data_IF_540315323281
#
_entry.id   IF_540315323281
#
_cell.length_a   1.000
_cell.length_b   1.000
_cell.length_c   1.000
_cell.angle_alpha   90.00
_cell.angle_beta   90.00
_cell.angle_gamma   90.00
#
_symmetry.space_group_name_H-M   'P 1'
#
loop_
_entity.id
_entity.type
_entity.pdbx_description
1 polymer ?
#
# COMPACT_ATOMS: atom_id res chain seq x y z
N UNK A 1 32.76 22.78 10.91
CA UNK A 1 32.65 21.86 9.84
C UNK A 1 30.96 21.34 9.19
N UNK A 2 30.86 21.93 7.38
CA UNK A 2 29.49 21.35 7.51
C UNK A 2 29.96 20.12 6.45
N UNK A 3 29.11 18.90 6.40
CA UNK A 3 29.42 17.86 5.87
C UNK A 3 28.66 17.41 4.47
N UNK A 4 29.02 17.28 3.60
CA UNK A 4 28.35 17.11 2.16
C UNK A 4 27.18 15.73 2.55
N UNK A 5 26.11 15.81 2.15
CA UNK A 5 24.97 14.60 2.17
C UNK A 5 24.74 14.42 0.81
N UNK A 6 23.98 13.06 0.61
CA UNK A 6 23.71 13.22 -0.97
C UNK A 6 22.64 13.91 -1.37
N UNK A 7 22.49 13.87 -2.64
CA UNK A 7 21.16 14.48 -3.18
C UNK A 7 20.06 13.72 -3.29
N UNK A 8 20.35 12.46 -2.99
CA UNK A 8 19.50 11.57 -2.88
C UNK A 8 18.16 11.65 -1.25
N UNK A 9 19.20 12.22 -0.81
CA UNK A 9 18.65 12.74 0.93
C UNK A 9 18.02 13.95 1.31
N UNK A 10 17.95 14.78 0.11
CA UNK A 10 18.00 15.99 0.34
C UNK A 10 16.69 16.66 0.65
N UNK A 11 15.96 15.87 1.26
CA UNK A 11 14.10 15.89 1.43
C UNK A 11 14.57 17.00 2.58
N UNK A 12 13.18 18.10 2.71
CA UNK A 12 12.77 18.61 3.59
C UNK A 12 12.80 17.57 4.75
N UNK A 13 13.41 17.62 6.06
CA UNK A 13 12.73 17.21 7.18
C UNK A 13 12.10 17.48 8.29
N UNK A 14 11.93 18.95 7.95
CA UNK A 14 11.08 19.95 8.64
C UNK A 14 9.55 19.05 8.64
N UNK A 15 8.63 19.91 10.67
CA UNK A 15 8.13 19.09 10.70
C UNK A 15 6.90 20.03 9.71
N UNK A 16 6.18 19.44 9.27
CA UNK A 16 4.73 20.23 8.40
C UNK A 16 3.85 20.40 9.35
N UNK A 17 3.10 22.18 8.79
CA UNK A 17 2.74 22.53 9.48
C UNK A 17 1.38 22.23 10.14
N UNK A 18 0.81 20.97 9.05
CA UNK A 18 -0.28 20.39 9.75
C UNK A 18 0.35 19.50 11.11
N UNK A 19 1.11 18.39 10.97
CA UNK A 19 1.90 17.60 11.82
C UNK A 19 2.29 19.03 13.10
N UNK A 20 2.72 19.91 13.39
CA UNK A 20 3.09 20.82 14.39
C UNK A 20 1.60 21.30 14.63
N UNK A 21 0.92 21.42 14.05
CA UNK A 21 -0.93 22.19 14.31
C UNK A 21 -1.28 20.84 15.80
N UNK A 22 -0.81 19.85 15.18
CA UNK A 22 -1.95 18.68 15.56
C UNK A 22 -1.03 18.25 16.85
N UNK A 23 0.39 18.19 17.09
CA UNK A 23 0.99 18.01 18.22
C UNK A 23 1.13 19.39 18.88
N UNK A 24 0.93 20.51 18.58
CA UNK A 24 0.80 21.46 19.69
C UNK A 24 -1.08 21.30 20.17
N UNK A 25 -1.75 21.38 18.84
CA UNK A 25 -3.25 20.93 20.07
C UNK A 25 -2.74 19.89 21.53
N UNK A 26 -2.37 18.49 21.09
CA UNK A 26 -2.15 17.58 21.99
C UNK A 26 -1.60 18.43 23.62
N UNK A 27 0.13 18.62 23.19
CA UNK A 27 0.69 19.55 23.57
C UNK A 27 -0.26 20.66 24.61
N UNK A 28 -0.88 21.26 24.08
CA UNK A 28 -2.22 21.72 24.73
C UNK A 28 -3.43 21.39 25.44
N UNK A 29 -3.43 19.79 26.17
CA UNK A 29 -4.92 18.91 26.07
C UNK A 29 -5.57 19.16 25.99
N UNK A 30 -5.72 19.41 24.42
CA UNK A 30 -7.06 19.06 23.95
C UNK A 30 -7.77 17.94 23.30
N UNK A 31 -8.67 17.41 23.60
CA UNK A 31 -9.26 16.29 23.28
C UNK A 31 -9.81 15.86 22.06
N UNK A 32 -8.88 15.30 20.98
CA UNK A 32 -8.59 15.06 19.58
C UNK A 32 -9.28 13.70 19.44
N UNK A 33 -9.88 13.58 18.21
CA UNK A 33 -10.25 12.04 18.01
C UNK A 33 -9.70 12.15 16.96
N UNK A 34 -8.56 11.05 16.80
CA UNK A 34 -7.79 10.86 15.77
C UNK A 34 -8.35 9.72 14.74
N UNK A 35 -8.37 10.13 13.26
CA UNK A 35 -8.78 9.33 12.50
C UNK A 35 -7.91 8.71 11.36
N UNK A 36 -6.71 9.11 11.80
CA UNK A 36 -5.87 8.61 11.09
C UNK A 36 -4.89 7.18 11.41
N UNK A 37 -5.18 6.74 12.60
CA UNK A 37 -4.79 5.36 13.12
C UNK A 37 -4.39 4.37 11.92
N UNK A 38 -4.19 4.28 11.40
CA UNK A 38 -3.77 2.93 10.88
C UNK A 38 -3.41 1.96 10.60
N UNK A 39 -2.29 1.39 11.83
CA UNK A 39 -2.19 0.44 12.53
C UNK A 39 -2.12 -0.57 13.21
N UNK A 40 -2.48 -1.25 12.82
CA UNK A 40 -3.75 -2.26 13.26
C UNK A 40 -3.13 -3.13 14.69
N UNK A 41 -2.40 -3.20 15.05
CA UNK A 41 -1.77 -3.52 16.26
C UNK A 41 -2.17 -2.83 17.29
N UNK A 42 -2.34 -1.41 17.20
CA UNK A 42 -2.94 -0.37 18.10
C UNK A 42 -4.62 -0.17 17.76
N UNK A 43 -5.13 -0.86 17.12
CA UNK A 43 -6.77 -0.27 17.06
C UNK A 43 -7.48 -1.61 17.98
N UNK A 44 -7.13 -2.20 18.54
CA UNK A 44 -7.82 -3.26 19.87
C UNK A 44 -8.12 -4.69 19.12
N UNK A 45 -7.69 -5.17 18.03
CA UNK A 45 -7.74 -6.51 17.63
C UNK A 45 -7.18 -6.83 18.64
N UNK A 46 -7.56 -8.85 18.42
CA UNK A 46 -6.83 -9.81 19.43
C UNK A 46 -6.20 -10.95 18.27
N UNK A 47 -4.99 -10.58 18.50
CA UNK A 47 -3.79 -11.53 18.28
C UNK A 47 -3.56 -12.56 18.66
N UNK A 48 -3.73 -14.11 18.38
CA UNK A 48 -3.60 -15.29 19.40
C UNK A 48 -1.64 -15.06 18.99
N UNK A 49 -1.33 -14.66 20.49
CA UNK A 49 -0.05 -14.15 20.52
C UNK A 49 0.82 -15.34 20.86
N UNK A 50 0.25 -16.56 21.36
CA UNK A 50 0.80 -18.35 21.33
C UNK A 50 0.51 -18.12 19.99
N UNK A 51 0.17 -18.62 19.51
CA UNK A 51 -0.11 -19.13 18.31
C UNK A 51 1.13 -18.21 17.21
N UNK A 52 1.31 -17.10 17.40
CA UNK A 52 2.11 -16.59 16.23
C UNK A 52 4.04 -15.93 17.13
N UNK A 53 4.02 -16.22 18.92
CA UNK A 53 5.37 -16.28 18.87
C UNK A 53 5.80 -17.81 18.89
N UNK A 54 4.97 -18.44 18.86
CA UNK A 54 5.76 -19.71 19.47
C UNK A 54 6.47 -20.24 18.04
N UNK A 55 6.50 -19.82 16.89
CA UNK A 55 7.27 -20.49 15.69
C UNK A 55 8.38 -19.54 15.70
N UNK A 56 8.98 -18.88 16.14
CA UNK A 56 9.71 -17.92 16.26
C UNK A 56 11.12 -18.36 17.39
N UNK A 57 10.51 -19.46 17.81
CA UNK A 57 11.47 -20.24 19.01
C UNK A 57 11.98 -21.63 18.74
N UNK A 58 11.83 -22.27 16.93
CA UNK A 58 12.29 -22.93 16.43
C UNK A 58 13.96 -23.01 16.38
N UNK A 59 14.60 -24.25 17.22
CA UNK A 59 15.62 -24.43 17.01
C UNK A 59 16.37 -24.19 15.98
N UNK A 60 16.19 -24.98 15.08
CA UNK A 60 16.51 -24.61 13.32
C UNK A 60 16.90 -23.19 12.91
N UNK A 61 16.88 -22.57 13.46
CA UNK A 61 16.62 -21.05 13.29
C UNK A 61 18.10 -20.60 14.05
N UNK A 62 18.67 -21.42 14.55
CA UNK A 62 20.13 -20.64 14.62
C UNK A 62 21.15 -21.54 13.76
N UNK A 63 20.66 -22.29 12.35
CA UNK A 63 21.16 -22.25 11.74
C UNK A 63 21.44 -21.26 10.59
N UNK A 64 22.76 -21.02 9.93
CA UNK A 64 22.71 -20.23 9.02
C UNK A 64 22.78 -20.83 7.88
N UNK A 65 22.10 -20.85 7.20
CA UNK A 65 21.08 -21.03 5.74
C UNK A 65 20.87 -19.77 4.89
N UNK A 66 21.84 -19.41 4.16
CA UNK A 66 21.38 -18.42 3.18
C UNK A 66 20.74 -18.93 2.12
N UNK A 67 19.30 -18.54 1.99
CA UNK A 67 18.92 -18.47 0.17
C UNK A 67 18.68 -16.89 -0.22
N UNK A 68 19.44 -17.08 -1.43
CA UNK A 68 19.19 -15.40 -1.41
C UNK A 68 17.40 -14.98 -2.05
N UNK A 69 16.64 -15.87 -2.17
CA UNK A 69 15.02 -15.94 -2.41
C UNK A 69 14.53 -16.46 -1.28
N UNK A 70 15.04 -16.60 0.07
CA UNK A 70 14.38 -16.46 0.80
C UNK A 70 14.20 -18.41 1.07
N UNK A 71 13.70 -18.72 2.19
CA UNK A 71 13.62 -20.27 2.76
C UNK A 71 12.40 -20.90 1.49
N UNK A 72 12.63 -22.20 1.24
CA UNK A 72 11.88 -22.69 0.40
C UNK A 72 10.49 -23.22 1.05
N UNK A 73 10.52 -23.19 2.23
CA UNK A 73 9.55 -23.63 2.65
C UNK A 73 8.44 -22.36 3.20
N UNK A 74 9.09 -21.27 3.03
CA UNK A 74 8.23 -19.46 3.15
C UNK A 74 8.00 -19.43 2.02
N UNK A 75 8.49 -19.84 1.21
CA UNK A 75 8.17 -19.39 -0.66
C UNK A 75 6.57 -20.22 -0.54
N UNK A 76 7.11 -21.24 -0.57
CA UNK A 76 5.94 -22.65 -0.22
C UNK A 76 4.54 -21.89 0.14
N UNK A 77 4.57 -21.82 1.37
CA UNK A 77 3.45 -20.66 1.94
C UNK A 77 3.02 -19.36 1.30
N UNK A 78 3.97 -18.93 0.81
CA UNK A 78 3.36 -17.65 0.12
C UNK A 78 2.97 -18.42 -1.35
N UNK A 79 3.06 -19.24 -1.85
CA UNK A 79 2.31 -19.86 -3.37
C UNK A 79 1.20 -20.73 -2.97
N UNK A 80 1.19 -21.27 -1.51
CA UNK A 80 0.06 -21.66 -1.52
C UNK A 80 -1.45 -20.76 -0.65
N UNK A 81 -0.65 -19.60 -0.38
CA UNK A 81 -1.34 -18.49 -0.07
C UNK A 81 -2.35 -17.55 -1.68
N UNK A 82 -1.50 -17.67 -2.66
CA UNK A 82 -1.92 -17.29 -3.85
C UNK A 82 -3.09 -18.00 -4.87
N UNK A 83 -2.56 -19.96 -4.43
CA UNK A 83 -4.40 -21.15 -4.97
C UNK A 83 -5.49 -19.71 -3.92
N UNK A 84 -5.48 -19.64 -3.13
CA UNK A 84 -6.88 -18.98 -2.72
C UNK A 84 -7.75 -17.91 -3.47
N UNK A 85 -6.27 -17.33 -4.35
CA UNK A 85 -6.29 -16.32 -5.13
C UNK A 85 -7.18 -16.70 -6.84
N UNK A 86 -6.91 -17.84 -6.60
CA UNK A 86 -7.44 -18.54 -8.21
C UNK A 86 -5.50 -18.63 -8.76
N UNK A 87 -4.81 -18.59 -8.29
CA UNK A 87 -3.47 -18.44 -9.56
C UNK A 87 -2.29 -19.38 -8.32
N UNK A 88 -1.68 -19.87 -9.93
CA UNK A 88 -0.79 -20.83 -9.63
C UNK A 88 0.02 -20.00 -9.77
N UNK A 89 0.99 -20.15 -8.31
CA UNK A 89 2.76 -19.57 -8.62
C UNK A 89 4.08 -20.49 -8.23
N UNK A 90 4.66 -20.38 -8.88
CA UNK A 90 6.03 -21.41 -8.40
C UNK A 90 6.34 -20.46 -8.00
N UNK A 91 6.40 -21.20 -6.29
CA UNK A 91 7.77 -21.34 -4.99
C UNK A 91 9.14 -20.72 -5.62
N UNK A 92 9.67 -21.06 -7.20
CA UNK A 92 10.92 -20.52 -7.66
C UNK A 92 10.73 -19.54 -8.53
N UNK A 93 9.15 -18.85 -7.91
CA UNK A 93 9.68 -17.28 -8.83
C UNK A 93 9.14 -16.44 -7.79
N UNK A 94 9.24 -16.78 -6.49
CA UNK A 94 9.52 -15.89 -5.35
C UNK A 94 10.76 -15.23 -5.14
N UNK A 95 10.51 -13.99 -4.33
CA UNK A 95 11.90 -13.47 -3.55
C UNK A 95 11.22 -12.67 -2.05
N UNK A 96 11.61 -13.30 -1.17
CA UNK A 96 11.41 -13.11 -0.01
C UNK A 96 12.08 -11.63 0.56
N UNK A 97 11.17 -10.71 0.85
CA UNK A 97 11.87 -9.58 1.53
C UNK A 97 11.09 -9.46 2.57
N UNK A 98 11.87 -8.22 3.33
CA UNK A 98 10.81 -7.30 4.82
C UNK A 98 10.23 -6.71 4.34
N UNK A 99 10.02 -6.16 3.35
CA UNK A 99 8.72 -5.10 3.30
C UNK A 99 8.95 -5.66 1.91
N UNK A 100 6.94 -4.77 1.58
CA UNK A 100 7.13 -3.98 -0.08
C UNK A 100 8.03 -2.78 -0.22
N UNK A 101 8.46 -2.21 0.31
CA UNK A 101 9.12 -1.17 0.24
C UNK A 101 10.62 -1.73 0.14
N UNK A 102 11.75 -2.48 0.67
CA UNK A 102 12.53 -3.15 -0.15
C UNK A 102 12.54 -3.77 -0.98
N UNK A 103 11.23 -4.72 -1.53
CA UNK A 103 10.80 -5.03 -3.23
C UNK A 103 10.72 -4.05 -3.86
N UNK A 104 10.04 -2.96 -3.66
CA UNK A 104 10.10 -1.63 -4.55
C UNK A 104 11.39 -1.63 -4.83
N UNK A 105 12.82 -1.22 -3.72
CA UNK A 105 14.22 -1.03 -3.87
C UNK A 105 14.59 -1.79 -4.94
N UNK A 106 14.28 -3.23 -4.63
CA UNK A 106 15.21 -3.99 -5.64
C UNK A 106 14.42 -4.37 -7.01
N UNK A 107 13.79 -3.85 -7.31
CA UNK A 107 12.61 -3.68 -8.56
C UNK A 107 13.11 -2.51 -9.23
N UNK A 108 13.39 -1.54 -8.61
CA UNK A 108 14.11 -0.48 -9.07
C UNK A 108 15.70 -0.36 -9.59
N UNK A 109 15.98 -0.91 -8.54
CA UNK A 109 17.57 -1.28 -9.40
C UNK A 109 17.78 -2.62 -10.09
N UNK A 110 16.48 -3.44 -10.29
CA UNK A 110 16.54 -4.56 -11.59
C UNK A 110 16.09 -3.97 -12.92
N UNK A 111 15.35 -2.62 -12.73
CA UNK A 111 14.57 -2.16 -13.88
C UNK A 111 15.16 -1.00 -14.61
N UNK A 112 15.53 0.04 -13.81
CA UNK A 112 16.13 1.23 -13.77
C UNK A 112 17.14 1.66 -13.78
N UNK A 113 18.05 2.53 -14.48
CA UNK A 113 19.43 3.47 -15.03
C UNK A 113 19.05 4.64 -13.96
N UNK A 114 20.23 5.19 -13.33
CA UNK A 114 19.77 6.28 -12.83
C UNK A 114 19.38 7.69 -13.31
N UNK A 115 18.09 8.21 -12.88
CA UNK A 115 17.30 9.14 -13.82
C UNK A 115 16.64 8.33 -14.99
N UNK A 116 16.54 7.40 -14.84
CA UNK A 116 15.12 6.53 -15.82
C UNK A 116 13.70 7.05 -14.56
N UNK A 117 12.75 6.87 -15.17
CA UNK A 117 11.50 6.99 -14.91
C UNK A 117 10.19 5.55 -14.64
N UNK A 118 9.43 6.11 -13.70
CA UNK A 118 8.43 4.68 -13.56
C UNK A 118 7.10 5.38 -12.96
N UNK A 119 6.08 4.97 -13.88
CA UNK A 119 5.22 5.28 -13.89
C UNK A 119 4.05 4.85 -12.78
N UNK A 120 3.83 6.34 -11.82
CA UNK A 120 2.32 5.73 -10.61
C UNK A 120 1.26 6.61 -10.77
N UNK A 121 0.14 6.22 -10.06
CA UNK A 121 -0.97 6.50 -10.19
C UNK A 121 -0.74 7.85 -9.34
N UNK A 122 -1.52 8.58 -9.22
CA UNK A 122 -1.92 9.44 -7.99
C UNK A 122 -3.56 9.57 -7.92
N UNK A 123 -4.24 9.81 -7.41
CA UNK A 123 -3.51 9.26 -5.64
C UNK A 123 -2.96 8.18 -5.62
N UNK A 124 -2.00 8.64 -4.36
CA UNK A 124 -1.13 7.13 -4.41
C UNK A 124 -0.46 6.98 -2.83
N UNK A 125 0.35 6.45 -2.25
CA UNK A 125 1.16 6.04 -0.75
C UNK A 125 2.06 7.06 -0.80
N UNK A 126 2.26 7.83 -0.26
CA UNK A 126 3.33 9.20 -0.22
C UNK A 126 4.46 8.47 0.34
N UNK A 127 5.05 7.08 0.52
CA UNK A 127 6.42 6.98 0.64
C UNK A 127 7.13 6.44 -0.59
N UNK A 128 6.18 6.48 -2.12
CA UNK A 128 6.83 6.01 -3.75
C UNK A 128 7.42 7.41 -3.79
N UNK A 129 7.89 8.56 -3.31
CA UNK A 129 8.92 9.27 -3.33
C UNK A 129 10.07 9.18 -3.01
N UNK A 130 10.38 9.05 -1.81
CA UNK A 130 11.34 8.93 -1.02
C UNK A 130 12.29 7.00 -1.52
N UNK A 131 11.21 5.96 -1.87
CA UNK A 131 11.74 4.86 -2.63
C UNK A 131 12.42 5.26 -3.89
N UNK A 132 11.65 6.25 -4.74
CA UNK A 132 12.31 6.72 -6.14
C UNK A 132 13.64 7.38 -6.00
N UNK A 133 13.36 8.31 -5.24
CA UNK A 133 14.85 9.49 -4.82
C UNK A 133 16.23 8.30 -4.67
N UNK A 134 16.13 7.29 -3.61
CA UNK A 134 16.94 6.42 -2.94
C UNK A 134 17.69 5.55 -3.78
N UNK A 135 17.04 5.22 -5.07
CA UNK A 135 17.13 4.67 -6.33
C UNK A 135 17.45 5.44 -7.22
N UNK A 136 17.80 7.14 -7.37
CA UNK A 136 18.05 7.46 -8.24
C UNK A 136 16.73 7.69 -9.51
N UNK A 137 15.44 6.97 -9.21
CA UNK A 137 14.49 7.02 -9.82
C UNK A 137 13.59 8.09 -9.99
N UNK A 138 12.71 8.31 -11.23
CA UNK A 138 11.88 9.70 -11.24
C UNK A 138 10.60 8.66 -11.47
N UNK A 139 9.49 9.73 -10.31
CA UNK A 139 8.21 9.49 -10.45
C UNK A 139 7.48 10.61 -11.50
N UNK A 140 6.91 9.60 -12.43
CA UNK A 140 5.73 10.11 -13.15
C UNK A 140 4.62 9.74 -13.08
N UNK A 141 3.99 10.38 -11.99
CA UNK A 141 2.67 10.70 -11.67
C UNK A 141 1.45 10.65 -12.79
N UNK A 142 0.68 9.28 -13.41
CA UNK A 142 -0.46 9.37 -13.83
C UNK A 142 -1.88 9.55 -13.30
N UNK A 143 -2.90 10.29 -13.67
CA UNK A 143 -3.94 10.74 -12.34
C UNK A 143 -5.00 9.31 -12.74
N UNK A 144 -5.48 9.33 -11.73
CA UNK A 144 -7.07 8.10 -11.53
C UNK A 144 -7.77 9.84 -11.55
N UNK A 145 -9.06 9.65 -11.84
CA UNK A 145 -10.34 10.60 -12.43
C UNK A 145 -11.60 9.65 -11.22
N UNK A 146 -11.79 10.91 -10.48
CA UNK A 146 -13.35 9.79 -10.18
C UNK A 146 -14.82 10.80 -10.65
N UNK A 147 -15.50 9.25 -11.45
CA UNK A 147 -16.80 9.80 -12.13
C UNK A 147 -17.67 8.08 -11.28
N UNK A 148 -18.42 8.63 -10.32
CA UNK A 148 -19.06 7.28 -9.31
C UNK A 148 -18.33 6.30 -9.03
N UNK A 149 -16.98 6.41 -8.87
CA UNK A 149 -15.73 5.55 -8.84
C UNK A 149 -14.94 5.79 -9.63
N UNK A 150 -13.52 5.29 -8.63
CA UNK A 150 -12.23 5.91 -9.23
C UNK A 150 -12.11 4.78 -10.87
N UNK A 151 -10.84 5.62 -11.68
CA UNK A 151 -10.48 5.04 -12.94
C UNK A 151 -9.29 5.50 -13.04
N UNK A 152 -8.41 4.70 -14.25
CA UNK A 152 -7.43 5.15 -14.59
C UNK A 152 -7.38 5.97 -15.52
N UNK A 153 -7.23 7.27 -15.73
CA UNK A 153 -6.87 7.99 -16.99
C UNK A 153 -5.91 7.57 -18.13
N UNK A 154 -6.13 6.34 -19.04
CA UNK A 154 -5.29 5.75 -20.16
C UNK A 154 -5.11 6.80 -21.24
N UNK A 155 -5.48 8.07 -21.29
CA UNK A 155 -4.72 9.04 -22.60
C UNK A 155 -3.93 9.60 -21.74
N UNK A 156 -4.04 10.07 -20.75
CA UNK A 156 -3.35 10.87 -19.39
C UNK A 156 -1.86 9.73 -19.54
N UNK A 157 -2.41 8.83 -18.97
CA UNK A 157 -0.78 7.19 -19.00
C UNK A 157 0.37 7.57 -20.09
N UNK A 158 -0.51 7.01 -21.11
CA UNK A 158 -0.26 6.85 -22.42
C UNK A 158 1.06 8.23 -23.16
N UNK A 159 0.47 9.25 -22.57
CA UNK A 159 1.06 10.63 -22.72
C UNK A 159 2.74 10.83 -22.06
N UNK A 160 2.27 10.47 -20.71
CA UNK A 160 3.73 10.20 -19.90
C UNK A 160 4.86 9.53 -20.14
N UNK A 161 4.81 8.53 -20.77
CA UNK A 161 5.26 7.50 -21.28
C UNK A 161 7.08 7.90 -22.14
N UNK A 162 7.54 7.93 -21.78
CA UNK A 162 8.61 8.41 -22.54
C UNK A 162 10.03 7.40 -22.75
N UNK A 163 10.88 7.71 -23.33
CA UNK A 163 12.12 7.24 -23.52
C UNK A 163 13.28 6.53 -22.41
N UNK A 164 12.37 7.01 -21.78
CA UNK A 164 13.24 6.54 -20.19
C UNK A 164 12.33 6.11 -19.25
N UNK A 165 10.83 5.61 -19.24
CA UNK A 165 10.00 5.19 -19.14
C UNK A 165 10.31 3.55 -19.10
N UNK A 166 10.52 2.76 -17.99
CA UNK A 166 10.93 1.29 -17.71
C UNK A 166 9.74 0.58 -17.09
N UNK A 167 8.98 1.34 -15.89
CA UNK A 167 7.66 0.12 -15.55
C UNK A 167 6.40 1.48 -15.30
N UNK A 168 5.20 0.50 -15.20
CA UNK A 168 3.88 1.30 -14.69
C UNK A 168 4.10 0.69 -13.53
N UNK A 169 3.88 1.17 -12.36
CA UNK A 169 3.22 0.76 -10.50
C UNK A 169 1.50 0.77 -10.39
N UNK A 170 0.78 -0.48 -10.16
CA UNK A 170 -0.70 -0.17 -9.88
C UNK A 170 -0.51 -0.21 -8.42
N UNK A 171 -1.24 0.30 -7.76
CA UNK A 171 -1.65 -0.68 -6.28
C UNK A 171 -2.76 -1.09 -6.36
N UNK A 172 -3.21 -2.13 -6.37
CA UNK A 172 -4.57 -2.79 -6.81
C UNK A 172 -4.55 -3.01 -5.50
N UNK A 173 -5.75 -3.38 -4.51
CA UNK A 173 -6.62 -2.23 -4.74
C UNK A 173 -5.39 -0.93 -4.38
N UNK A 174 -6.35 0.34 -4.79
CA UNK A 174 -5.89 1.79 -4.27
C UNK A 174 -5.46 2.26 -3.57
N UNK A 175 -4.25 2.53 -2.10
CA UNK A 175 -4.25 3.21 -1.24
C UNK A 175 -4.11 4.60 -1.36
N UNK A 176 -4.76 5.92 -1.49
CA UNK A 176 -6.07 5.84 -0.27
C UNK A 176 -7.41 5.62 -0.79
N UNK A 177 -7.59 5.10 -2.31
CA UNK A 177 -9.01 5.69 -3.29
C UNK A 177 -9.77 4.36 -3.16
N UNK A 178 -8.97 3.27 -2.55
CA UNK A 178 -9.90 1.87 -2.47
C UNK A 178 -10.56 1.29 -3.91
N UNK A 179 -9.45 2.11 -5.42
CA UNK A 179 -10.13 1.17 -6.60
C UNK A 179 -9.41 0.17 -6.54
N UNK A 180 -10.14 -0.66 -7.27
CA UNK A 180 -10.27 -2.33 -7.26
C UNK A 180 -9.57 -1.99 -9.40
N UNK A 181 -8.66 -2.13 -9.08
CA UNK A 181 -7.93 -2.14 -11.23
C UNK A 181 -8.98 -3.53 -11.72
N UNK A 182 -9.92 -3.16 -12.68
CA UNK A 182 -11.29 -3.72 -13.13
C UNK A 182 -10.24 -5.01 -14.67
N UNK A 183 -10.88 -6.15 -15.08
CA UNK A 183 -10.70 -6.83 -16.28
C UNK A 183 -9.91 -5.85 -17.08
N UNK A 184 -10.73 -4.88 -17.91
CA UNK A 184 -10.70 -4.40 -18.66
C UNK A 184 -9.52 -3.23 -18.54
N UNK A 185 -9.40 -2.41 -17.27
CA UNK A 185 -7.90 -1.53 -16.73
C UNK A 185 -6.91 -2.17 -17.23
N UNK A 186 -6.99 -3.43 -16.44
CA UNK A 186 -5.69 -4.65 -16.70
C UNK A 186 -5.58 -4.95 -17.85
N UNK A 187 -6.23 -5.08 -18.88
CA UNK A 187 -5.87 -5.87 -20.43
C UNK A 187 -4.92 -4.26 -20.70
N UNK A 188 -5.90 -3.35 -20.59
CA UNK A 188 -5.07 -2.11 -21.77
C UNK A 188 -4.06 -1.69 -20.48
N UNK A 189 -3.78 -1.91 -19.81
CA UNK A 189 -2.05 -1.55 -18.81
C UNK A 189 -1.36 -2.90 -19.53
N UNK A 190 -1.50 -4.01 -19.13
CA UNK A 190 -0.90 -5.33 -20.05
C UNK A 190 -0.88 -4.44 -21.98
N UNK A 191 -1.16 -4.39 -22.41
CA UNK A 191 -1.69 -4.26 -23.72
C UNK A 191 -0.44 -2.12 -23.95
N UNK A 192 -0.23 -1.76 -22.76
CA UNK A 192 0.41 -0.60 -23.06
C UNK A 192 1.72 -0.93 -22.50
N UNK A 193 1.88 -1.70 -22.09
CA UNK A 193 3.48 -2.41 -21.32
C UNK A 193 3.79 -3.21 -22.74
N UNK A 194 3.39 -4.27 -22.94
CA UNK A 194 3.90 -4.75 -24.31
C UNK A 194 4.26 -3.78 -25.65
N UNK A 195 3.03 -2.71 -25.76
CA UNK A 195 3.72 -2.18 -26.66
C UNK A 195 4.95 -0.81 -26.65
N UNK A 196 4.96 -0.70 -25.58
CA UNK A 196 6.18 0.19 -25.20
C UNK A 196 7.56 -0.54 -23.85
N UNK A 197 7.74 -1.55 -24.03
CA UNK A 197 8.32 -2.67 -23.52
C UNK A 197 8.44 -2.06 -22.11
N UNK A 198 7.48 -2.19 -21.27
CA UNK A 198 7.36 -1.43 -20.23
C UNK A 198 7.18 -3.00 -18.94
N UNK A 199 7.66 -2.92 -17.85
CA UNK A 199 7.64 -4.12 -16.61
C UNK A 199 6.00 -3.25 -16.35
N UNK A 200 5.52 -4.36 -15.80
CA UNK A 200 4.02 -3.81 -14.69
C UNK A 200 4.90 -4.46 -13.22
N UNK A 201 4.62 -3.44 -12.24
CA UNK A 201 5.02 -3.36 -11.07
C UNK A 201 3.31 -2.96 -9.98
N UNK A 202 2.92 -4.61 -9.38
CA UNK A 202 1.37 -4.61 -9.06
C UNK A 202 1.70 -4.50 -7.59
N UNK A 203 1.30 -3.95 -6.77
CA UNK A 203 1.22 -3.71 -4.85
C UNK A 203 0.41 -4.43 -4.67
N UNK A 204 -0.19 -5.46 -4.27
CA UNK A 204 -1.36 -6.16 -3.40
C UNK A 204 -1.88 -6.37 -2.44
N UNK A 205 -1.25 -5.85 -1.78
CA UNK A 205 -0.85 -5.61 -0.12
C UNK A 205 -2.02 -5.71 0.87
N UNK A 206 -3.78 -5.38 -0.21
CA UNK A 206 -5.02 -4.80 0.38
C UNK A 206 -6.01 -6.51 -0.19
N UNK A 207 -5.36 -6.89 -0.96
CA UNK A 207 -6.16 -7.90 -2.09
C UNK A 207 -7.49 -8.52 -1.17
N UNK A 208 -6.81 -8.86 0.25
CA UNK A 208 -7.83 -9.77 0.94
C UNK A 208 -8.94 -9.22 1.89
N UNK A 209 -9.12 -7.14 1.34
CA UNK A 209 -10.39 -6.28 1.58
C UNK A 209 -11.14 -6.15 1.12
N UNK A 210 -11.70 -6.90 0.51
CA UNK A 210 -12.80 -6.52 -0.47
C UNK A 210 -13.84 -5.74 0.38
N UNK A 211 -14.45 -4.33 -0.03
CA UNK A 211 -15.71 -3.98 0.83
C UNK A 211 -17.16 -4.34 0.52
N UNK A 212 -17.25 -4.26 -1.20
CA UNK A 212 -19.02 -4.57 -1.33
C UNK A 212 -18.75 -5.97 -1.56
N UNK A 213 -20.03 -6.54 -1.76
CA UNK A 213 -20.49 -8.44 -1.79
C UNK A 213 -20.26 -8.39 -3.10
N UNK A 214 -20.51 -7.83 -4.20
CA UNK A 214 -20.01 -7.85 -6.01
C UNK A 214 -18.48 -7.75 -5.68
N UNK A 215 -17.34 -7.08 -5.07
CA UNK A 215 -16.38 -6.82 -5.38
C UNK A 215 -14.97 -8.09 -5.48
N UNK A 216 -15.45 -8.40 -7.09
CA UNK A 216 -14.40 -9.58 -7.20
C UNK A 216 -12.93 -8.93 -7.21
N UNK A 217 -12.21 -8.99 -6.25
CA UNK A 217 -11.10 -8.68 -6.46
C UNK A 217 -9.82 -9.77 -7.41
N UNK A 218 -9.48 -9.81 -8.82
CA UNK A 218 -8.57 -10.75 -9.23
C UNK A 218 -7.70 -10.55 -8.86
N UNK A 219 -6.42 -11.31 -8.33
CA UNK A 219 -5.14 -10.99 -8.41
C UNK A 219 -4.27 -10.83 -9.55
N UNK A 220 -3.28 -10.14 -9.72
CA UNK A 220 -2.71 -9.54 -10.80
C UNK A 220 -1.83 -11.30 -11.41
N UNK A 221 -1.39 -12.17 -10.08
CA UNK A 221 -0.95 -13.65 -10.51
C UNK A 221 -1.64 -14.35 -11.18
N UNK A 222 -2.92 -14.26 -11.39
CA UNK A 222 -4.21 -15.04 -11.94
C UNK A 222 -3.47 -14.20 -13.73
N UNK A 223 -3.08 -15.74 -14.33
CA UNK A 223 -2.16 -15.79 -15.78
C UNK A 223 -3.27 -15.50 -16.94
N UNK A 224 -3.23 -15.02 -18.15
CA UNK A 224 -1.21 -15.40 -18.51
C UNK A 224 -1.25 -13.63 -18.04
N UNK A 225 0.48 -13.69 -18.57
CA UNK A 225 0.91 -12.81 -18.38
C UNK A 225 2.00 -12.68 -19.43
N UNK A 226 1.02 -11.82 -20.33
CA UNK A 226 1.79 -11.08 -21.78
C UNK A 226 3.20 -10.17 -21.77
N UNK A 227 3.17 -9.74 -20.12
CA UNK A 227 4.55 -8.60 -20.24
C UNK A 227 5.35 -9.38 -18.85
N UNK A 228 6.38 -8.63 -18.56
CA UNK A 228 7.23 -9.19 -17.27
C UNK A 228 6.49 -8.11 -16.26
N UNK A 229 6.10 -8.98 -15.29
CA UNK A 229 4.86 -8.17 -14.43
C UNK A 229 5.46 -8.74 -13.24
N UNK A 230 5.88 -7.84 -11.87
CA UNK A 230 6.17 -8.52 -10.39
C UNK A 230 4.76 -7.92 -9.28
N UNK A 231 4.26 -8.95 -8.65
CA UNK A 231 3.17 -8.74 -7.95
C UNK A 231 3.50 -8.89 -6.67
N UNK A 232 3.51 -7.99 -5.64
CA UNK A 232 4.07 -7.89 -4.51
C UNK A 232 3.02 -7.69 -3.42
N UNK A 233 3.52 -8.47 -2.08
CA UNK A 233 2.05 -7.94 -1.08
C UNK A 233 3.05 -8.47 0.28
N UNK A 234 2.25 -8.55 1.14
CA UNK A 234 3.14 -9.11 2.55
C UNK A 234 2.49 -8.95 3.98
N UNK A 235 2.85 -9.24 4.91
CA UNK A 235 1.97 -9.76 5.72
C UNK A 235 2.01 -8.46 6.74
N UNK A 236 2.31 -7.55 6.38
CA UNK A 236 1.70 -6.09 7.11
C UNK A 236 0.64 -5.94 7.40
N UNK A 237 -0.34 -6.34 5.59
CA UNK A 237 -2.02 -5.94 5.65
C UNK A 237 -2.14 -7.51 5.86
N UNK A 238 -2.12 -8.50 4.80
CA UNK A 238 -2.57 -9.60 5.33
C UNK A 238 -3.12 -10.54 6.20
N UNK A 239 -1.95 -10.18 7.25
CA UNK A 239 -2.32 -10.79 8.61
C UNK A 239 -2.15 -9.47 10.18
N UNK A 240 -2.06 -7.99 9.22
CA UNK A 240 -1.88 -7.34 10.18
C UNK A 240 -0.74 -7.22 10.74
N UNK A 241 0.53 -7.59 10.60
CA UNK A 241 1.61 -7.97 11.15
C UNK A 241 2.85 -6.97 10.29
N UNK A 242 2.90 -5.85 10.41
CA UNK A 242 3.60 -4.95 10.19
C UNK A 242 4.91 -5.32 10.99
N UNK A 243 4.89 -5.18 12.42
CA UNK A 243 6.22 -5.27 13.09
C UNK A 243 7.07 -6.80 12.73
N UNK A 244 6.74 -7.85 12.13
CA UNK A 244 7.28 -8.86 11.60
C UNK A 244 7.93 -8.88 10.20
N UNK A 245 8.15 -7.88 9.78
CA UNK A 245 9.07 -7.46 8.49
C UNK A 245 8.59 -8.56 7.60
N UNK A 246 7.69 -8.89 6.75
CA UNK A 246 7.83 -10.21 5.86
C UNK A 246 7.26 -9.14 4.68
N UNK A 247 7.78 -9.31 3.31
CA UNK A 247 7.27 -8.83 2.14
C UNK A 247 7.69 -9.72 1.01
N UNK A 248 7.14 -9.89 -0.21
CA UNK A 248 7.97 -10.45 -1.33
C UNK A 248 7.38 -9.65 -2.41
N UNK A 249 8.07 -10.93 -3.71
CA UNK A 249 7.75 -10.42 -4.94
C UNK A 249 7.59 -11.48 -5.71
N UNK A 250 6.67 -11.73 -6.50
CA UNK A 250 5.91 -13.35 -7.50
C UNK A 250 6.42 -12.43 -8.78
N UNK A 251 7.16 -13.26 -9.91
CA UNK A 251 7.74 -12.25 -11.24
C UNK A 251 6.99 -13.36 -11.80
N UNK A 252 6.15 -12.82 -12.73
CA UNK A 252 5.69 -13.52 -14.28
C UNK A 252 6.10 -12.95 -15.33
N UNK A 253 5.99 -13.83 -16.40
CA UNK A 253 5.96 -13.44 -17.75
C UNK A 253 6.29 -14.18 -18.73
N UNK A 254 6.60 -13.35 -20.05
CA UNK A 254 8.04 -14.79 -21.05
C UNK A 254 8.59 -15.00 -20.30
N UNK A 255 8.95 -16.52 -20.56
CA UNK A 255 9.94 -17.53 -19.76
C UNK A 255 11.66 -16.83 -20.01
N UNK A 256 11.47 -16.14 -21.13
CA UNK A 256 12.89 -15.39 -21.25
C UNK A 256 13.65 -14.19 -20.31
N UNK A 257 12.15 -13.74 -20.32
CA UNK A 257 12.21 -12.01 -19.62
C UNK A 257 12.25 -12.78 -17.98
N UNK A 258 11.21 -13.53 -17.76
CA UNK A 258 11.14 -13.64 -16.24
C UNK A 258 13.12 -14.44 -15.70
N UNK A 259 13.15 -15.83 -16.84
CA UNK A 259 14.31 -16.05 -16.05
C UNK A 259 15.60 -14.91 -15.81
N UNK A 260 15.15 -14.04 -16.74
CA UNK A 260 16.78 -13.07 -16.73
C UNK A 260 16.54 -12.35 -15.37
N UNK A 261 15.04 -11.53 -15.84
CA UNK A 261 14.61 -11.13 -13.95
C UNK A 261 15.14 -11.63 -12.63
N UNK A 262 14.55 -12.83 -12.88
CA UNK A 262 15.03 -13.72 -11.37
C UNK A 262 16.51 -13.96 -11.20
N UNK A 263 17.28 -14.20 -12.38
CA UNK A 263 18.56 -14.48 -12.29
C UNK A 263 19.31 -12.94 -11.69
N UNK A 264 18.83 -11.96 -12.08
CA UNK A 264 19.54 -10.73 -11.51
C UNK A 264 18.99 -10.38 -10.01
N UNK A 265 17.63 -10.71 -9.95
CA UNK A 265 16.82 -10.43 -8.55
C UNK A 265 17.69 -11.20 -7.57
N UNK A 266 17.64 -12.25 -7.89
CA UNK A 266 18.82 -13.35 -6.86
C UNK A 266 20.23 -12.63 -6.46
N UNK A 267 20.80 -11.96 -7.26
CA UNK A 267 21.77 -11.80 -7.29
C UNK A 267 21.92 -10.43 -6.56
N UNK A 268 20.55 -9.51 -6.45
CA UNK A 268 20.40 -8.25 -5.42
C UNK A 268 19.98 -8.32 -4.69
N UNK A 269 19.02 -9.40 -4.32
CA UNK A 269 18.50 -10.08 -2.85
C UNK A 269 20.21 -10.73 -1.89
N UNK A 270 20.85 -11.20 -2.84
CA UNK A 270 22.07 -11.81 -2.18
C UNK A 270 23.08 -11.02 -1.78
N UNK A 271 22.56 -9.50 -1.90
CA UNK A 271 23.79 -8.41 -1.64
C UNK A 271 23.20 -8.18 -0.04
N UNK A 272 21.95 -7.96 -0.03
CA UNK A 272 21.10 -7.70 1.26
C UNK A 272 20.92 -8.75 2.08
N UNK A 273 20.66 -9.91 1.91
CA UNK A 273 20.27 -11.24 2.62
C UNK A 273 19.29 -10.96 3.91
N UNK A 274 18.08 -10.27 3.79
CA UNK A 274 17.22 -9.02 4.55
C UNK A 274 16.75 -10.04 5.48
N UNK A 275 16.05 -11.59 4.96
CA UNK A 275 14.95 -11.98 5.75
C UNK A 275 15.84 -12.98 6.64
N UNK A 276 15.68 -12.72 7.92
CA UNK A 276 16.03 -13.39 9.11
C UNK A 276 15.14 -15.00 9.01
N UNK A 277 16.31 -15.88 9.49
CA UNK A 277 15.68 -17.21 9.96
C UNK A 277 14.29 -17.31 10.59
N UNK A 278 14.54 -16.93 12.13
CA UNK A 278 13.33 -17.00 12.67
C UNK A 278 12.26 -16.67 12.27
N UNK A 279 11.55 -15.80 11.51
CA UNK A 279 10.57 -14.99 10.84
C UNK A 279 9.78 -15.76 9.58
N UNK A 280 11.22 -16.24 9.18
CA UNK A 280 11.02 -17.12 7.73
C UNK A 280 10.10 -18.64 8.04
N UNK A 281 10.73 -19.23 9.37
CA UNK A 281 9.69 -20.19 10.14
C UNK A 281 9.20 -20.03 10.11
N UNK A 282 8.77 -19.09 10.74
CA UNK A 282 7.26 -18.71 10.90
C UNK A 282 6.27 -18.08 10.34
N UNK A 283 6.95 -17.90 9.13
CA UNK A 283 5.61 -17.79 8.09
C UNK A 283 4.57 -18.64 7.53
N UNK A 284 4.80 -19.85 7.61
CA UNK A 284 3.85 -20.97 7.11
C UNK A 284 2.71 -20.88 7.95
N UNK A 285 3.00 -20.94 9.29
CA UNK A 285 2.05 -20.77 10.57
C UNK A 285 1.01 -19.63 10.65
N UNK A 286 2.12 -18.28 10.13
CA UNK A 286 1.29 -17.06 10.44
C UNK A 286 -0.12 -17.18 8.89
N UNK A 287 0.60 -17.27 8.02
CA UNK A 287 -0.15 -17.24 6.51
C UNK A 287 -1.06 -18.34 7.14
N UNK A 288 -1.50 -19.71 7.69
CA UNK A 288 -2.30 -20.31 8.09
C UNK A 288 -3.34 -19.79 8.75
N UNK A 289 -2.53 -19.28 9.83
CA UNK A 289 -3.82 -17.89 11.04
C UNK A 289 -3.79 -16.55 10.35
N UNK A 290 -3.93 -16.58 9.31
CA UNK A 290 -4.10 -15.13 8.82
C UNK A 290 -5.82 -14.46 9.07
N UNK A 291 -6.30 -15.54 8.76
CA UNK A 291 -8.08 -15.41 8.49
C UNK A 291 -8.51 -14.96 9.73
N UNK A 292 -7.75 -15.26 10.98
CA UNK A 292 -8.20 -15.29 12.09
C UNK A 292 -8.22 -13.34 12.76
N UNK A 293 -7.14 -12.58 11.97
CA UNK A 293 -7.50 -11.30 12.37
C UNK A 293 -8.08 -10.48 11.13
N UNK A 294 -7.68 -11.07 9.40
CA UNK A 294 -8.67 -10.81 8.42
C UNK A 294 -9.58 -10.40 8.78
N UNK A 295 -10.98 -11.26 9.14
CA UNK A 295 -12.40 -10.90 9.85
C UNK A 295 -12.86 -10.40 10.88
N UNK A 296 -11.49 -9.93 11.83
CA UNK A 296 -11.72 -8.80 13.03
C UNK A 296 -11.32 -7.47 12.00
N UNK A 297 -10.63 -7.28 11.49
CA UNK A 297 -9.89 -6.38 10.43
C UNK A 297 -11.40 -6.10 9.65
N UNK A 298 -11.50 -6.76 8.72
CA UNK A 298 -12.42 -6.41 7.94
C UNK A 298 -13.71 -5.79 8.20
N UNK A 299 -14.54 -7.00 9.77
CA UNK A 299 -15.66 -6.39 10.42
C UNK A 299 -15.51 -4.93 10.56
N UNK A 300 -14.48 -4.77 11.07
CA UNK A 300 -14.28 -3.41 11.48
C UNK A 300 -14.53 -1.93 10.52
N UNK A 301 -13.56 -2.23 9.65
CA UNK A 301 -13.73 -1.67 8.20
C UNK A 301 -15.16 -1.56 7.78
N UNK A 302 -15.81 -2.44 7.26
CA UNK A 302 -17.08 -2.66 6.73
C UNK A 302 -18.24 -1.95 7.70
N UNK A 303 -17.79 -1.98 9.38
CA UNK A 303 -18.55 -1.39 10.29
C UNK A 303 -18.64 0.64 10.18
N UNK A 304 -17.25 0.83 10.29
CA UNK A 304 -16.71 2.29 10.17
C UNK A 304 -17.07 2.67 8.48
N UNK A 305 -16.73 2.13 8.01
CA UNK A 305 -17.57 2.24 5.92
C UNK A 305 -19.15 2.84 6.31
N UNK A 306 -20.02 1.70 6.58
CA UNK A 306 -21.04 2.40 6.84
C UNK A 306 -21.35 3.50 7.79
N UNK A 307 -20.88 3.45 9.38
CA UNK A 307 -21.01 4.87 9.69
C UNK A 307 -20.85 5.66 9.24
N UNK A 308 -19.83 5.68 7.88
CA UNK A 308 -19.34 7.13 7.36
C UNK A 308 -20.10 6.90 6.41
N UNK A 309 -21.20 6.12 5.24
CA UNK A 309 -21.68 6.50 4.61
C UNK A 309 -23.13 7.01 4.96
N UNK A 310 -23.47 6.99 6.55
CA UNK A 310 -24.82 6.89 7.05
C UNK A 310 -24.29 8.46 7.85
N UNK A 311 -23.63 9.31 7.82
CA UNK A 311 -23.27 10.62 8.81
C UNK A 311 -23.95 11.39 8.22
N UNK A 312 -24.04 11.77 6.96
CA UNK A 312 -24.00 12.66 6.07
C UNK A 312 -23.13 13.54 5.45
N UNK A 313 -21.97 12.62 5.80
CA UNK A 313 -20.92 13.07 5.08
C UNK A 313 -20.70 12.70 3.51
N UNK A 314 -19.93 12.96 2.29
CA UNK A 314 -19.81 12.37 0.97
C UNK A 314 -19.00 11.57 0.96
N UNK A 315 -18.85 10.20 0.96
CA UNK A 315 -17.92 9.32 1.23
C UNK A 315 -17.70 8.89 -0.66
N UNK A 316 -16.45 9.04 -0.74
CA UNK A 316 -16.28 9.09 -1.94
C UNK A 316 -16.29 7.21 -2.29
N UNK A 317 -17.05 6.53 -3.68
CA UNK A 317 -16.57 4.92 -3.60
C UNK A 317 -15.38 4.17 -3.17
N UNK A 318 -15.27 3.77 -2.27
CA UNK A 318 -14.69 2.97 -2.39
C UNK A 318 -14.66 1.54 -2.47
N UNK A 319 -14.05 0.39 -3.05
CA UNK A 319 -13.98 -1.03 -3.39
C UNK A 319 -13.69 -2.07 -2.33
N UNK A 320 -12.28 -1.46 -1.51
CA UNK A 320 -11.51 -2.01 -0.45
C UNK A 320 -10.58 -0.97 0.32
N UNK A 321 -9.22 -1.73 0.50
CA UNK A 321 -8.26 -1.06 1.54
C UNK A 321 -9.14 -0.56 3.19
N UNK A 322 -8.18 -0.08 3.81
CA UNK A 322 -8.27 0.31 5.13
C UNK A 322 -8.59 1.59 5.24
N UNK A 323 -8.89 2.89 4.51
CA UNK A 323 -9.47 3.84 4.69
C UNK A 323 -10.28 4.48 3.50
N UNK A 324 -11.14 5.63 4.11
CA UNK A 324 -11.78 6.43 2.86
C UNK A 324 -11.57 7.78 2.56
N UNK A 325 -12.19 8.41 1.60
CA UNK A 325 -11.81 9.64 0.69
C UNK A 325 -13.15 10.32 1.08
N UNK A 326 -13.11 11.49 2.08
CA UNK A 326 -14.45 12.14 1.86
C UNK A 326 -14.31 13.29 1.22
N UNK A 327 -15.01 14.01 0.45
CA UNK A 327 -15.08 15.21 0.20
C UNK A 327 -16.09 16.08 0.91
N UNK A 328 -15.60 16.92 1.56
CA UNK A 328 -16.76 18.01 2.36
C UNK A 328 -16.65 19.13 1.52
N UNK A 329 -17.86 19.95 2.04
CA UNK A 329 -17.72 21.51 1.90
C UNK A 329 -16.64 22.22 0.88
N UNK A 330 -16.62 22.83 -0.11
CA UNK A 330 -15.56 23.83 -0.14
C UNK A 330 -15.06 25.01 0.95
N UNK A 331 -13.78 25.30 0.95
CA UNK A 331 -13.91 26.39 1.90
C UNK A 331 -12.44 27.13 1.83
N UNK A 332 -12.25 28.29 2.51
CA UNK A 332 -11.41 28.64 2.06
C UNK A 332 -9.89 28.54 2.37
N UNK A 333 -9.65 27.28 3.54
CA UNK A 333 -8.34 27.29 3.63
C UNK A 333 -8.47 24.93 3.84
N UNK A 334 -7.41 25.09 4.65
CA UNK A 334 -6.69 23.39 4.37
C UNK A 334 -8.06 23.23 5.39
N UNK A 335 -9.13 22.09 4.64
CA UNK A 335 -10.19 20.96 5.22
C UNK A 335 -9.76 20.64 6.61
N UNK A 336 -8.47 20.10 6.84
CA UNK A 336 -7.72 19.17 7.66
C UNK A 336 -7.57 19.99 8.77
N UNK A 337 -6.79 21.25 8.28
CA UNK A 337 -6.44 22.23 9.77
C UNK A 337 -7.95 22.73 10.08
N UNK A 338 -8.70 23.32 9.47
CA UNK A 338 -10.44 23.94 10.18
C UNK A 338 -11.03 22.41 10.80
N UNK A 339 -10.54 21.40 10.50
CA UNK A 339 -11.54 20.34 11.55
C UNK A 339 -10.73 19.94 12.53
N UNK A 340 -9.46 20.29 12.75
CA UNK A 340 -8.51 20.24 13.69
C UNK A 340 -9.05 21.17 14.70
N UNK A 341 -8.65 22.67 14.23
CA UNK A 341 -9.32 23.57 15.15
C UNK A 341 -10.41 24.07 15.60
N UNK A 342 -11.64 23.66 14.95
CA UNK A 342 -12.87 23.83 15.13
C UNK A 342 -13.64 22.81 15.83
N UNK A 343 -13.50 21.53 15.15
CA UNK A 343 -13.96 20.25 15.73
C UNK A 343 -13.31 19.17 16.03
N UNK A 344 -12.30 19.30 16.49
CA UNK A 344 -11.07 18.82 17.49
C UNK A 344 -11.08 17.39 16.62
N UNK A 345 -10.83 17.07 15.42
CA UNK A 345 -10.73 15.98 14.73
C UNK A 345 -9.50 15.93 13.43
N UNK A 346 -9.00 15.00 13.83
CA UNK A 346 -7.52 15.07 13.26
C UNK A 346 -7.68 13.92 11.53
N UNK A 347 -7.76 14.43 10.77
CA UNK A 347 -7.92 13.44 9.00
C UNK A 347 -6.33 14.07 8.99
N UNK A 348 -6.45 13.00 7.38
CA UNK A 348 -5.22 13.06 6.77
C UNK A 348 -5.50 14.50 5.94
N UNK A 349 -4.61 15.28 5.27
CA UNK A 349 -5.10 15.60 4.31
C UNK A 349 -5.23 15.24 3.12
N UNK A 350 -5.94 15.21 2.08
CA UNK A 350 -5.90 15.11 0.78
C UNK A 350 -3.91 15.12 -0.11
N UNK A 351 -3.49 16.18 0.13
CA UNK A 351 -2.60 16.12 -0.63
C UNK A 351 -1.56 15.69 0.18
N UNK A 352 -1.17 14.77 1.38
CA UNK A 352 -0.61 13.91 1.66
C UNK A 352 -0.21 12.38 0.71
N UNK A 353 -2.09 12.21 -0.28
CA UNK A 353 -1.95 11.40 -1.02
C UNK A 353 -1.74 11.81 -2.67
N UNK A 354 -1.30 13.28 -2.90
CA UNK A 354 -1.34 13.43 -4.07
C UNK A 354 -2.55 13.67 -4.51
N UNK A 355 -3.77 13.87 -3.97
CA UNK A 355 -5.17 14.59 -4.00
C UNK A 355 -5.14 16.17 -4.17
N UNK A 356 -5.55 16.76 -5.18
CA UNK A 356 -4.89 18.36 -5.54
C UNK A 356 -6.52 18.79 -4.94
N UNK A 357 -7.02 18.95 -4.55
CA UNK A 357 -8.74 18.93 -4.56
C UNK A 357 -8.61 18.70 -2.97
N UNK A 358 -8.73 20.61 -2.35
CA UNK A 358 -8.48 21.04 -0.83
C UNK A 358 -9.57 19.90 0.31
N UNK A 359 -10.83 20.29 -0.49
CA UNK A 359 -11.85 19.70 0.24
C UNK A 359 -11.80 18.05 0.66
N UNK A 360 -10.90 17.74 -0.05
CA UNK A 360 -10.89 16.12 0.37
C UNK A 360 -9.56 15.62 1.54
N UNK A 361 -10.42 15.12 2.12
CA UNK A 361 -9.72 14.04 3.55
C UNK A 361 -9.03 12.66 3.22
N UNK A 362 -8.32 11.74 3.89
CA UNK A 362 -8.85 10.69 3.94
C UNK A 362 -8.56 10.34 5.78
N UNK A 363 -9.53 9.26 5.91
CA UNK A 363 -9.88 8.54 7.41
C UNK A 363 -9.30 7.56 7.28
N UNK A 364 -8.80 6.69 8.01
CA UNK A 364 -8.73 5.42 8.17
C UNK A 364 -10.04 4.69 8.84
N UNK A 365 -10.22 3.67 8.13
CA UNK A 365 -11.56 2.89 8.76
C UNK A 365 -11.22 1.97 9.79
N UNK A 366 -10.20 1.93 10.45
CA UNK A 366 -9.53 1.03 11.70
C UNK A 366 -9.97 1.31 12.90
N UNK A 367 -9.89 2.39 13.23
CA UNK A 367 -10.03 3.35 14.23
C UNK A 367 -11.24 2.76 14.87
N UNK A 368 -11.45 2.35 16.42
CA UNK A 368 -12.39 1.98 17.41
C UNK A 368 -14.26 3.20 16.94
N UNK A 369 -15.30 2.31 17.10
CA UNK A 369 -16.24 2.46 15.86
C UNK A 369 -16.81 3.46 16.91
N UNK A 370 -16.97 3.85 17.91
CA UNK A 370 -17.42 5.17 19.04
C UNK A 370 -16.37 6.54 18.76
N UNK A 371 -15.07 5.74 18.64
CA UNK A 371 -14.17 7.13 18.09
C UNK A 371 -14.24 7.68 16.92
N UNK A 372 -14.85 6.83 15.82
CA UNK A 372 -15.09 7.02 14.69
C UNK A 372 -16.12 7.56 14.37
N UNK A 373 -17.33 7.17 14.82
CA UNK A 373 -18.99 7.70 14.72
C UNK A 373 -18.77 9.32 15.28
N UNK A 374 -18.02 9.33 16.10
CA UNK A 374 -18.04 10.69 17.29
C UNK A 374 -17.69 11.67 16.40
N UNK A 375 -16.52 11.48 15.64
CA UNK A 375 -15.26 12.03 15.01
C UNK A 375 -16.24 12.45 13.62
N UNK A 376 -16.79 11.34 12.73
CA UNK A 376 -17.46 11.88 11.61
C UNK A 376 -19.32 12.99 12.15
N UNK A 377 -19.56 12.70 13.28
CA UNK A 377 -20.41 13.29 13.65
C UNK A 377 -20.34 14.74 13.92
N UNK A 378 -18.77 15.17 14.48
CA UNK A 378 -18.33 16.54 14.26
C UNK A 378 -18.03 16.77 13.30
N UNK A 379 -17.27 16.16 12.44
CA UNK A 379 -17.26 16.50 11.10
C UNK A 379 -18.29 16.72 10.43
N UNK A 380 -19.73 16.05 10.33
CA UNK A 380 -20.53 16.79 9.38
C UNK A 380 -21.71 17.40 10.50
N UNK A 381 -21.39 17.98 11.57
CA UNK A 381 -22.14 18.92 12.52
C UNK A 381 -21.22 20.09 12.66
N UNK A 382 -20.13 20.08 11.60
CA UNK A 382 -19.56 21.45 11.84
C UNK A 382 -19.62 22.56 10.43
N UNK A 383 -20.22 23.49 10.84
CA UNK A 383 -20.73 24.29 9.99
C UNK A 383 -20.17 25.00 8.72
N UNK A 384 -20.22 24.71 7.98
CA UNK A 384 -19.93 25.61 6.55
C UNK A 384 -20.01 27.61 7.29
N UNK A 385 -19.00 28.58 6.94
CA UNK A 385 -18.98 29.76 6.95
C UNK A 385 -20.26 29.76 6.22
N UNK A 386 -21.77 30.84 6.44
CA UNK A 386 -22.53 30.71 5.27
C UNK A 386 -21.79 31.81 4.27
N UNK A 387 -21.91 31.78 3.37
CA UNK A 387 -21.27 32.74 2.31
C UNK A 387 -21.94 33.56 1.86
#
# INVERSE_FOLDING_TARGET
MSYRFSARTGWDVSESGFARAVREAREAGRALIDLTVSNPTVCGFVYGARILLSPLRDAAALTYDPDPRGMLSAREAVAEYYDFHDAEVDPDALVLTTSTSEAYGFLFRLLCDAGDEVLVAQPSYPLFDFLADLEDVRLRPYPLFYDFGWWTDFAELERRIGPKTRAIVVVHPNNPTGHATKAEERARLEAICARHGLALIVDEVFLDYPLGEDDELESFAVGPHPVLTFVLSGMSKIAGLPQMKVGWVATFGPDEARQQAMGRLEVIADTFLSMNAPVQRALPVWMEERGEIQVQILERVQRNLAVAQWSGVEVMKVEAVWCAVLRLEQRGGDVAEELLNAAGVVVHPGSFYGIAERERVVVSLLGEEEDFREGLRRIAGYPGEPG
#
